data_IF_627540138357
#
_entry.id   IF_627540138357
#
_cell.length_a   1.000
_cell.length_b   1.000
_cell.length_c   1.000
_cell.angle_alpha   90.00
_cell.angle_beta   90.00
_cell.angle_gamma   90.00
#
_symmetry.space_group_name_H-M   'P 1'
#
loop_
_entity.id
_entity.type
_entity.pdbx_description
1 polymer ?
#
# COMPACT_ATOMS: atom_id res chain seq x y z
N UNK A 1 13.93 -40.97 -14.83
CA UNK A 1 13.70 -39.92 -14.30
C UNK A 1 14.95 -38.74 -14.27
N UNK A 2 14.84 -38.03 -15.45
CA UNK A 2 15.77 -37.23 -15.52
C UNK A 2 15.87 -36.26 -14.13
N UNK A 3 17.15 -35.73 -13.81
CA UNK A 3 17.42 -34.80 -12.52
C UNK A 3 16.65 -33.57 -12.94
N UNK A 4 15.85 -32.62 -11.98
CA UNK A 4 15.57 -32.06 -12.47
C UNK A 4 16.87 -30.45 -12.56
N UNK A 5 16.84 -29.88 -13.31
CA UNK A 5 18.22 -29.18 -13.87
C UNK A 5 18.26 -28.03 -12.47
N UNK A 6 19.17 -27.87 -12.01
CA UNK A 6 19.66 -27.54 -10.69
C UNK A 6 19.18 -25.71 -10.94
N UNK A 7 18.37 -25.30 -10.41
CA UNK A 7 18.15 -23.90 -10.52
C UNK A 7 19.09 -22.98 -9.98
N UNK A 8 19.83 -22.09 -10.67
CA UNK A 8 20.88 -21.09 -10.35
C UNK A 8 20.40 -20.04 -9.30
N UNK A 9 21.17 -19.80 -8.14
CA UNK A 9 20.66 -18.75 -6.56
C UNK A 9 21.91 -17.71 -7.10
N UNK A 10 22.82 -17.73 -8.26
CA UNK A 10 23.56 -16.58 -8.58
C UNK A 10 22.59 -15.43 -9.01
N UNK A 11 22.90 -14.39 -8.52
CA UNK A 11 22.79 -12.69 -8.54
C UNK A 11 23.16 -12.41 -10.00
N UNK A 12 22.21 -12.33 -10.89
CA UNK A 12 22.94 -12.00 -12.07
C UNK A 12 22.74 -9.90 -12.10
N UNK A 13 23.34 -9.32 -12.32
CA UNK A 13 23.31 -7.87 -12.09
C UNK A 13 23.02 -7.60 -13.84
N UNK A 14 21.27 -7.21 -14.09
CA UNK A 14 20.76 -7.20 -15.29
C UNK A 14 21.12 -5.73 -15.70
N UNK A 15 21.66 -5.42 -16.24
CA UNK A 15 22.03 -3.71 -17.16
C UNK A 15 21.65 -3.50 -17.99
N UNK A 16 20.58 -3.04 -18.32
CA UNK A 16 19.58 -2.32 -19.56
C UNK A 16 20.93 -2.31 -20.50
N UNK A 17 20.68 -2.39 -21.81
CA UNK A 17 21.69 -2.50 -23.24
C UNK A 17 22.04 -0.99 -23.16
N UNK A 18 23.10 -0.16 -23.76
CA UNK A 18 23.35 0.79 -24.17
C UNK A 18 22.82 0.91 -25.34
N UNK A 19 21.76 1.94 -25.80
CA UNK A 19 21.16 2.09 -26.87
C UNK A 19 19.53 1.67 -26.92
N UNK A 20 19.08 0.80 -25.66
CA UNK A 20 17.55 0.61 -26.08
C UNK A 20 16.65 1.65 -25.52
N UNK A 21 15.97 1.72 -26.80
CA UNK A 21 14.67 2.99 -26.97
C UNK A 21 14.13 3.39 -25.57
N UNK A 22 14.40 4.30 -24.92
CA UNK A 22 13.65 4.72 -24.01
C UNK A 22 12.31 5.67 -24.32
N UNK A 23 11.01 5.00 -23.88
CA UNK A 23 10.26 5.81 -23.67
C UNK A 23 9.74 7.05 -23.04
N UNK A 24 9.98 8.04 -23.20
CA UNK A 24 9.52 9.48 -22.01
C UNK A 24 8.30 10.24 -22.28
N UNK A 25 7.94 10.03 -21.16
CA UNK A 25 6.52 10.13 -20.43
C UNK A 25 6.61 11.59 -19.81
N UNK A 26 5.72 12.68 -20.31
CA UNK A 26 6.11 14.03 -19.63
C UNK A 26 4.61 13.95 -18.81
N UNK A 27 4.90 14.56 -16.91
CA UNK A 27 4.08 14.58 -16.14
C UNK A 27 4.49 15.82 -15.34
N UNK A 28 3.34 16.36 -14.59
CA UNK A 28 3.47 17.36 -13.41
C UNK A 28 3.68 16.55 -12.13
N UNK A 29 3.26 15.37 -11.83
CA UNK A 29 3.31 13.84 -10.97
C UNK A 29 3.16 12.96 -11.81
N UNK A 30 4.64 12.18 -10.75
CA UNK A 30 4.86 10.52 -11.06
C UNK A 30 4.59 9.60 -10.42
N UNK A 31 3.34 8.74 -10.31
CA UNK A 31 2.84 7.66 -9.25
C UNK A 31 3.58 6.63 -9.42
N UNK A 32 4.32 6.33 -8.72
CA UNK A 32 5.13 4.37 -8.68
C UNK A 32 3.94 3.28 -7.97
N UNK A 33 3.83 2.49 -8.44
CA UNK A 33 2.52 1.81 -7.90
C UNK A 33 1.22 1.95 -7.79
N UNK A 34 0.60 1.11 -8.94
CA UNK A 34 -1.13 1.49 -9.06
C UNK A 34 -2.27 0.44 -7.44
N UNK A 35 -1.47 0.14 -6.50
CA UNK A 35 -2.28 -0.37 -5.90
C UNK A 35 -3.40 0.78 -5.06
N UNK A 36 -4.01 0.31 -4.55
CA UNK A 36 -5.28 1.48 -3.52
C UNK A 36 -4.44 2.86 -3.16
N UNK A 37 -3.55 2.93 -2.37
CA UNK A 37 -2.77 4.30 -2.50
C UNK A 37 -2.30 5.08 -3.65
N UNK A 38 -2.10 4.41 -4.37
CA UNK A 38 -1.32 4.89 -5.69
C UNK A 38 -2.27 5.39 -6.83
N UNK A 39 -3.51 4.77 -6.56
CA UNK A 39 -4.59 5.33 -7.58
C UNK A 39 -5.26 5.99 -7.23
N UNK A 40 -5.82 6.08 -5.70
CA UNK A 40 -5.65 7.39 -4.96
C UNK A 40 -5.26 8.45 -5.04
N UNK A 41 -3.73 8.62 -4.78
CA UNK A 41 -2.91 10.02 -5.54
C UNK A 41 -3.12 10.32 -6.71
N UNK A 42 -2.85 9.52 -7.92
CA UNK A 42 -3.20 9.50 -9.03
C UNK A 42 -4.77 10.58 -9.60
N UNK A 43 -5.20 9.55 -8.66
CA UNK A 43 -6.85 10.18 -8.94
C UNK A 43 -7.08 11.88 -8.65
N UNK A 44 -6.57 12.15 -7.38
CA UNK A 44 -6.69 13.25 -6.59
C UNK A 44 -5.80 14.50 -7.26
N UNK A 45 -4.44 14.08 -7.83
CA UNK A 45 -3.75 14.88 -8.14
C UNK A 45 -4.30 15.46 -9.89
N UNK A 46 -5.11 14.30 -10.52
CA UNK A 46 -5.87 14.64 -11.58
C UNK A 46 -6.32 15.31 -10.90
N UNK A 47 -7.52 15.35 -10.42
CA UNK A 47 -8.83 16.41 -9.89
C UNK A 47 -8.36 17.72 -9.17
N UNK A 48 -6.66 17.83 -9.04
CA UNK A 48 -6.21 19.12 -9.01
C UNK A 48 -6.04 19.81 -10.54
N UNK A 49 -5.99 19.32 -11.15
CA UNK A 49 -5.62 19.51 -12.68
C UNK A 49 -4.47 19.42 -13.07
N UNK A 50 -3.63 18.30 -12.65
CA UNK A 50 -1.86 17.95 -12.69
C UNK A 50 -2.01 16.86 -14.11
N UNK A 51 -1.11 16.72 -14.98
CA UNK A 51 -0.89 15.53 -15.85
C UNK A 51 -0.33 14.52 -15.03
N UNK A 52 -0.66 13.34 -14.72
CA UNK A 52 -0.23 12.29 -13.98
C UNK A 52 0.11 11.32 -14.57
N UNK A 53 1.35 10.94 -14.17
CA UNK A 53 2.08 9.19 -15.03
C UNK A 53 2.01 8.05 -13.88
N UNK A 54 1.41 7.41 -14.13
CA UNK A 54 1.03 6.30 -13.18
C UNK A 54 2.16 4.98 -14.23
N UNK A 55 2.66 4.49 -13.19
CA UNK A 55 3.62 3.19 -13.23
C UNK A 55 2.99 2.27 -12.56
N UNK A 56 3.01 1.26 -12.72
CA UNK A 56 2.87 -0.10 -11.97
C UNK A 56 3.94 -1.17 -12.61
N UNK A 57 4.10 -2.23 -12.38
CA UNK A 57 5.08 -3.32 -12.54
C UNK A 57 4.34 -4.53 -12.70
N UNK A 58 3.03 -4.65 -12.22
CA UNK A 58 1.86 -5.60 -12.61
C UNK A 58 1.69 -5.23 -13.73
N UNK A 59 0.59 -6.19 -15.09
CA UNK A 59 0.17 -5.64 -16.06
C UNK A 59 -1.26 -5.57 -15.41
N UNK A 60 -1.96 -5.29 -14.08
CA UNK A 60 -3.42 -5.06 -13.84
C UNK A 60 -2.91 -3.62 -12.67
N UNK A 61 -3.93 -3.16 -12.73
CA UNK A 61 -4.35 -1.63 -11.58
C UNK A 61 -4.92 -2.10 -10.41
N UNK A 62 -5.11 -2.03 -9.12
CA UNK A 62 -5.83 -1.89 -8.20
C UNK A 62 -4.95 -2.37 -6.91
N UNK A 63 -3.56 -2.71 -6.93
CA UNK A 63 -3.06 -3.51 -6.68
C UNK A 63 -3.54 -5.26 -6.50
N UNK A 64 -2.90 -5.56 -5.15
CA UNK A 64 -3.14 -7.06 -4.87
C UNK A 64 -5.22 -7.08 -3.81
N UNK A 65 -6.00 -7.40 -4.01
CA UNK A 65 -7.13 -7.74 -2.55
C UNK A 65 -6.69 -9.28 -2.40
N UNK A 66 -6.07 -9.12 -1.02
CA UNK A 66 -5.85 -9.98 -0.16
C UNK A 66 -7.25 -10.21 0.74
N UNK A 67 -7.95 -11.63 -0.08
CA UNK A 67 -9.26 -12.14 0.19
C UNK A 67 -9.23 -13.08 1.13
N UNK A 68 -7.87 -13.53 1.74
CA UNK A 68 -7.48 -14.91 2.18
C UNK A 68 -6.22 -14.84 3.43
N UNK A 69 -7.14 -15.15 4.64
CA UNK A 69 -6.07 -15.46 5.79
C UNK A 69 -5.08 -16.55 5.82
N UNK A 70 -3.95 -16.67 4.74
CA UNK A 70 -3.16 -17.60 4.45
C UNK A 70 -1.68 -17.40 4.78
N UNK A 71 -1.12 -18.10 5.36
CA UNK A 71 0.37 -18.11 6.32
C UNK A 71 0.88 -17.78 4.19
N UNK A 72 1.76 -16.63 4.58
CA UNK A 72 3.18 -16.85 3.82
C UNK A 72 4.26 -17.41 4.33
N UNK A 73 4.72 -18.40 4.02
CA UNK A 73 5.65 -19.04 4.89
C UNK A 73 7.28 -18.84 3.91
N UNK A 74 8.15 -18.84 4.25
CA UNK A 74 9.63 -18.14 3.21
C UNK A 74 10.11 -19.96 2.97
N UNK A 75 9.32 -21.19 2.99
CA UNK A 75 10.17 -22.64 2.70
C UNK A 75 9.12 -22.76 1.19
N UNK A 76 9.90 -22.95 -0.07
CA UNK A 76 8.80 -23.01 -1.34
C UNK A 76 8.14 -24.01 -1.23
N UNK A 77 8.16 -25.36 -0.55
CA UNK A 77 7.31 -26.40 -0.83
C UNK A 77 6.18 -25.59 -0.21
N UNK A 78 6.23 -25.18 0.87
CA UNK A 78 4.97 -24.40 2.07
C UNK A 78 4.40 -23.42 1.50
N UNK A 79 5.08 -22.59 0.74
CA UNK A 79 4.77 -21.10 0.15
C UNK A 79 3.36 -22.00 -1.12
N UNK A 80 4.03 -22.88 -1.48
CA UNK A 80 3.67 -23.59 -3.21
C UNK A 80 2.51 -24.10 -2.20
N UNK A 81 2.03 -25.10 -1.39
CA UNK A 81 1.02 -25.60 -0.95
C UNK A 81 0.03 -24.25 -0.29
N UNK A 82 0.61 -23.11 0.14
CA UNK A 82 -0.61 -22.42 0.57
C UNK A 82 -0.67 -21.60 -0.62
N UNK A 83 -0.15 -21.16 -1.59
CA UNK A 83 -0.77 -20.66 -2.30
C UNK A 83 -2.12 -21.24 -3.36
N UNK A 84 -1.87 -23.00 -3.31
CA UNK A 84 -3.22 -24.06 -3.62
C UNK A 84 -4.29 -23.85 -3.07
N UNK A 85 -3.47 -23.31 -1.38
CA UNK A 85 -5.07 -23.26 -0.51
C UNK A 85 -5.92 -22.01 -0.69
N UNK A 86 -4.91 -20.91 -0.63
CA UNK A 86 -5.63 -19.79 -1.08
C UNK A 86 -6.14 -19.32 -2.47
N UNK A 87 -5.80 -20.18 -3.68
CA UNK A 87 -7.09 -19.85 -4.64
C UNK A 87 -8.53 -21.19 -4.32
N UNK A 88 -8.05 -22.26 -4.01
CA UNK A 88 -9.47 -22.55 -3.62
C UNK A 88 -10.25 -21.86 -2.67
N UNK A 89 -9.81 -21.43 -1.58
CA UNK A 89 -10.53 -20.24 -1.32
C UNK A 89 -11.17 -18.91 -2.17
N UNK A 90 -10.32 -18.63 -3.01
CA UNK A 90 -11.01 -17.50 -3.80
C UNK A 90 -11.80 -17.99 -5.06
N UNK A 91 -11.50 -19.29 -5.44
CA UNK A 91 -12.71 -20.17 -5.97
C UNK A 91 -14.07 -20.15 -5.15
N UNK A 92 -14.16 -20.67 -4.06
CA UNK A 92 -15.26 -20.73 -2.87
C UNK A 92 -15.99 -19.85 -2.93
N UNK A 93 -15.47 -18.53 -2.75
CA UNK A 93 -15.78 -16.63 -2.72
C UNK A 93 -16.37 -16.35 -3.46
N UNK A 94 -15.83 -16.85 -5.21
CA UNK A 94 -16.46 -16.15 -6.60
C UNK A 94 -17.09 -16.95 -6.99
N UNK A 95 -17.30 -18.41 -6.78
CA UNK A 95 -17.71 -19.24 -7.52
C UNK A 95 -19.14 -20.19 -6.80
N UNK A 96 -18.56 -20.22 -5.42
CA UNK A 96 -20.16 -20.73 -4.54
C UNK A 96 -20.48 -19.17 -4.06
N UNK A 97 -19.85 -18.67 -3.12
CA UNK A 97 -20.41 -17.56 -2.50
C UNK A 97 -21.14 -16.50 -3.05
N UNK A 98 -20.40 -15.57 -3.56
CA UNK A 98 -20.64 -14.37 -4.60
C UNK A 98 -21.52 -14.49 -5.94
N UNK A 99 -21.58 -15.74 -6.38
CA UNK A 99 -22.66 -16.17 -7.23
C UNK A 99 -23.72 -16.89 -6.73
N UNK A 100 -23.55 -17.17 -5.42
CA UNK A 100 -24.99 -17.82 -4.98
C UNK A 100 -25.61 -17.10 -4.53
N UNK A 101 -24.86 -15.99 -3.43
CA UNK A 101 -25.43 -14.80 -2.91
C UNK A 101 -26.00 -13.79 -3.83
N UNK A 102 -25.40 -13.26 -4.24
CA UNK A 102 -25.44 -12.12 -4.88
C UNK A 102 -25.36 -12.15 -6.55
N UNK A 103 -26.56 -13.27 -7.36
CA UNK A 103 -26.37 -14.02 -8.34
C UNK A 103 -26.56 -12.65 -9.66
N UNK A 104 -27.42 -11.87 -9.82
CA UNK A 104 -27.49 -10.34 -9.77
C UNK A 104 -26.22 -9.48 -10.36
N UNK A 105 -25.19 -9.66 -9.50
CA UNK A 105 -23.93 -8.53 -9.34
C UNK A 105 -23.00 -9.55 -10.22
N UNK A 106 -23.20 -10.97 -9.72
CA UNK A 106 -22.05 -11.50 -10.07
C UNK A 106 -22.05 -12.95 -10.70
N UNK A 107 -23.45 -13.20 -10.94
CA UNK A 107 -23.90 -14.60 -11.26
C UNK A 107 -22.54 -14.75 -12.93
N UNK A 108 -21.76 -13.87 -13.13
CA UNK A 108 -21.42 -14.32 -14.83
C UNK A 108 -19.17 -14.21 -14.36
N UNK A 109 -19.49 -13.20 -13.26
CA UNK A 109 -18.02 -13.34 -12.53
C UNK A 109 -17.30 -14.41 -12.78
N UNK A 110 -16.02 -14.59 -12.93
CA UNK A 110 -14.93 -15.61 -13.19
C UNK A 110 -13.89 -15.32 -12.55
N UNK A 111 -12.77 -15.54 -12.02
CA UNK A 111 -11.45 -15.50 -11.70
C UNK A 111 -10.72 -15.34 -12.62
N UNK A 112 -9.98 -14.11 -12.68
CA UNK A 112 -9.19 -14.10 -14.02
C UNK A 112 -8.03 -14.39 -14.00
N UNK A 113 -7.33 -14.45 -13.09
CA UNK A 113 -6.07 -14.60 -12.37
C UNK A 113 -5.91 -14.69 -11.01
N UNK A 114 -5.04 -15.34 -10.23
CA UNK A 114 -4.52 -15.82 -9.00
C UNK A 114 -3.66 -15.27 -8.58
N UNK A 115 -3.52 -14.41 -7.29
CA UNK A 115 -1.98 -13.71 -6.65
C UNK A 115 -1.16 -15.15 -6.26
N UNK A 116 -0.16 -14.82 -5.49
CA UNK A 116 0.63 -15.43 -4.50
C UNK A 116 0.37 -14.71 -3.43
N UNK A 117 0.31 -15.51 -2.50
CA UNK A 117 0.26 -15.45 -0.76
C UNK A 117 1.08 -14.13 -0.34
N UNK A 118 0.54 -12.91 0.14
CA UNK A 118 0.72 -11.52 0.08
C UNK A 118 1.42 -11.39 1.14
N UNK A 119 3.04 -10.85 0.95
CA UNK A 119 4.00 -10.57 1.86
C UNK A 119 2.85 -9.18 2.14
N UNK A 120 2.80 -9.21 3.65
CA UNK A 120 1.64 -7.76 4.18
C UNK A 120 2.77 -6.87 4.42
N UNK A 121 3.78 -7.08 4.43
CA UNK A 121 5.32 -5.76 4.98
C UNK A 121 6.42 -6.19 4.47
N UNK A 122 7.02 -5.52 3.94
CA UNK A 122 8.78 -5.56 3.10
C UNK A 122 9.43 -4.35 3.87
N UNK A 123 10.04 -3.28 2.72
CA UNK A 123 10.55 -2.51 3.52
C UNK A 123 9.89 -1.05 3.19
N UNK A 124 10.33 0.25 3.94
CA UNK A 124 9.56 1.44 4.22
C UNK A 124 10.68 2.73 3.76
N UNK A 125 10.27 3.63 3.55
CA UNK A 125 11.24 4.53 3.55
C UNK A 125 11.45 5.56 4.59
N UNK A 126 12.54 5.65 5.60
CA UNK A 126 12.73 6.34 6.57
C UNK A 126 12.35 8.00 6.30
N UNK A 127 11.31 8.77 6.92
CA UNK A 127 10.60 9.90 6.86
C UNK A 127 11.27 10.35 8.04
N UNK A 128 10.68 12.16 7.90
CA UNK A 128 11.65 13.24 8.92
C UNK A 128 10.55 12.41 10.18
N UNK A 129 9.01 11.76 10.52
CA UNK A 129 8.84 11.40 11.51
C UNK A 129 8.44 9.83 11.50
N UNK A 130 8.96 8.99 12.29
CA UNK A 130 8.41 7.33 12.59
C UNK A 130 7.01 7.47 13.23
N UNK A 131 6.04 6.88 12.77
CA UNK A 131 5.22 6.62 13.29
C UNK A 131 5.23 4.97 14.20
N UNK A 132 4.97 5.18 15.66
CA UNK A 132 5.53 4.17 16.41
C UNK A 132 4.05 3.76 16.76
N UNK A 133 4.24 2.24 17.26
CA UNK A 133 2.97 1.70 17.90
C UNK A 133 2.18 2.29 19.21
N UNK A 134 3.44 3.02 20.30
CA UNK A 134 2.53 3.74 20.98
C UNK A 134 1.91 4.92 20.87
N UNK A 135 2.23 5.80 19.47
CA UNK A 135 1.39 6.18 18.92
C UNK A 135 -0.14 6.04 19.12
N UNK A 136 0.29 4.99 18.31
CA UNK A 136 -1.15 4.21 17.76
C UNK A 136 -2.36 3.78 18.57
N UNK A 137 -1.20 3.54 19.76
CA UNK A 137 -2.22 2.98 21.11
C UNK A 137 -2.26 4.19 22.03
N UNK A 138 -1.90 5.19 22.11
CA UNK A 138 -2.47 6.40 22.81
C UNK A 138 -3.07 7.33 21.75
N UNK A 139 -3.83 7.16 20.33
CA UNK A 139 -4.89 7.72 19.66
C UNK A 139 -3.77 9.49 19.58
N UNK A 140 -2.55 9.19 19.25
CA UNK A 140 -1.87 10.70 19.17
C UNK A 140 -2.25 11.48 17.98
N UNK A 141 -2.86 12.53 18.49
CA UNK A 141 -3.19 13.43 17.14
C UNK A 141 -2.54 14.32 16.81
N UNK A 142 -1.32 14.43 15.79
CA UNK A 142 -0.51 15.52 15.42
C UNK A 142 -0.63 16.44 14.58
N UNK A 143 -0.35 17.55 14.83
CA UNK A 143 -0.23 18.71 14.40
C UNK A 143 -0.28 18.55 13.11
N UNK A 144 0.34 17.37 12.35
CA UNK A 144 0.72 17.81 10.71
C UNK A 144 -0.41 16.08 10.20
N UNK A 145 -1.14 15.61 10.92
CA UNK A 145 -2.20 14.63 10.93
C UNK A 145 -2.78 14.73 9.19
N UNK A 146 -2.63 13.72 8.63
CA UNK A 146 -3.50 13.77 7.39
C UNK A 146 -3.97 12.60 6.97
N UNK A 147 -4.12 11.64 8.07
CA UNK A 147 -5.04 10.72 8.09
C UNK A 147 -5.85 10.06 9.20
N UNK A 148 -6.34 9.58 9.56
CA UNK A 148 -7.09 9.38 11.12
C UNK A 148 -7.26 7.66 10.10
N UNK A 149 -7.46 7.16 11.86
CA UNK A 149 -7.67 5.36 11.17
C UNK A 149 -8.15 4.76 12.72
N UNK A 150 -9.02 4.06 12.87
CA UNK A 150 -9.58 2.90 13.60
C UNK A 150 -9.26 1.55 13.88
N UNK A 151 -8.85 1.23 12.61
CA UNK A 151 -8.21 -0.24 12.47
C UNK A 151 -7.55 -0.65 13.88
N UNK A 152 -7.58 -1.82 14.27
CA UNK A 152 -7.18 -2.75 15.22
C UNK A 152 -5.61 -2.61 14.48
N UNK A 153 -4.52 -3.28 15.91
CA UNK A 153 -2.98 -3.83 15.11
C UNK A 153 -3.54 -4.85 14.69
N UNK A 154 -2.96 -5.68 13.81
CA UNK A 154 -2.91 -6.48 13.14
C UNK A 154 -1.64 -7.33 12.35
N UNK A 155 -0.95 -7.83 13.33
CA UNK A 155 0.44 -8.11 13.40
C UNK A 155 0.63 -9.25 13.17
N UNK A 156 1.46 -9.83 12.04
CA UNK A 156 1.58 -11.08 11.07
C UNK A 156 2.73 -11.56 11.14
N UNK A 157 3.77 -11.01 12.30
CA UNK A 157 5.10 -11.85 12.67
C UNK A 157 5.43 -12.84 13.27
N UNK A 158 4.42 -14.05 13.24
CA UNK A 158 4.64 -15.07 14.14
C UNK A 158 4.22 -16.55 13.23
N UNK A 159 4.73 -17.04 13.08
CA UNK A 159 4.08 -18.61 12.37
C UNK A 159 2.77 -19.21 12.91
N UNK A 160 2.36 -19.00 13.84
CA UNK A 160 1.76 -19.45 15.14
C UNK A 160 0.66 -18.79 14.72
N UNK A 161 -0.03 -17.75 13.81
CA UNK A 161 -0.59 -16.88 13.39
C UNK A 161 -0.86 -15.35 13.73
N UNK A 162 -1.35 -14.79 13.49
CA UNK A 162 -1.64 -13.08 13.96
C UNK A 162 -2.02 -12.69 14.99
N UNK A 163 -1.78 -11.51 15.49
CA UNK A 163 -1.41 -11.00 16.76
C UNK A 163 -3.17 -10.05 16.53
N UNK A 164 -3.93 -10.16 16.98
CA UNK A 164 -4.95 -8.80 17.14
C UNK A 164 -4.59 -7.74 18.61
N UNK A 165 -4.68 -6.48 18.83
CA UNK A 165 -4.68 -5.51 19.48
C UNK A 165 -5.74 -4.58 19.30
N UNK A 166 -7.09 -5.39 19.64
CA UNK A 166 -7.96 -4.36 19.38
C UNK A 166 -8.22 -3.19 20.37
N UNK A 167 -8.81 -2.66 19.71
CA UNK A 167 -9.36 -1.10 21.13
C UNK A 167 -10.49 -0.20 21.25
N UNK A 168 -11.11 0.34 22.13
CA UNK A 168 -12.16 0.33 22.71
C UNK A 168 -12.69 1.27 21.40
N UNK A 169 -13.87 0.92 21.38
CA UNK A 169 -14.76 1.66 20.01
C UNK A 169 -14.73 3.04 20.01
N UNK A 170 -14.46 4.07 20.60
CA UNK A 170 -14.05 5.47 20.90
C UNK A 170 -12.41 5.28 20.16
N UNK A 171 -11.82 4.49 20.10
CA UNK A 171 -9.95 4.85 19.87
C UNK A 171 -10.10 5.10 18.47
N UNK A 172 -9.30 6.32 18.37
CA UNK A 172 -8.73 6.87 17.08
C UNK A 172 -7.20 6.80 16.80
N UNK A 173 -6.16 6.74 15.87
CA UNK A 173 -5.18 7.50 15.91
C UNK A 173 -4.81 7.45 14.38
N UNK A 174 -3.52 8.60 14.08
CA UNK A 174 -3.31 9.33 13.14
C UNK A 174 -2.10 9.15 12.65
N UNK A 175 -2.09 9.20 11.05
CA UNK A 175 -0.86 9.30 10.35
C UNK A 175 -0.41 10.21 9.97
N UNK A 176 0.92 11.05 11.02
CA UNK A 176 1.48 11.73 10.62
C UNK A 176 2.04 12.39 9.13
N UNK A 177 2.02 13.83 8.84
CA UNK A 177 2.27 13.98 7.44
C UNK A 177 4.08 13.79 7.48
N UNK A 178 4.84 13.53 8.75
CA UNK A 178 6.16 14.04 8.52
C UNK A 178 6.61 12.10 8.33
N UNK A 179 5.88 10.99 8.39
CA UNK A 179 5.73 9.85 7.91
C UNK A 179 6.00 9.70 6.58
N UNK A 180 5.70 10.15 6.00
CA UNK A 180 5.10 10.10 4.41
C UNK A 180 6.50 10.81 3.37
N UNK A 181 7.24 11.97 4.24
CA UNK A 181 8.21 12.78 3.90
C UNK A 181 9.36 12.11 4.27
N UNK A 182 10.72 11.45 3.49
CA UNK A 182 11.73 11.47 2.87
C UNK A 182 12.61 12.50 3.52
N UNK A 183 13.83 12.56 4.16
CA UNK A 183 14.60 13.81 5.04
C UNK A 183 15.00 14.38 3.52
N UNK A 184 16.10 13.47 3.16
CA UNK A 184 16.60 13.10 2.02
C UNK A 184 16.12 13.71 0.55
N UNK A 185 15.01 13.25 0.03
CA UNK A 185 14.36 13.79 -1.08
C UNK A 185 12.98 15.11 -0.94
N UNK A 186 13.11 15.99 -1.82
CA UNK A 186 12.64 16.86 -1.69
C UNK A 186 11.30 16.95 -2.54
N UNK A 187 11.21 16.00 -3.42
CA UNK A 187 10.01 16.03 -4.76
C UNK A 187 9.42 14.38 -4.31
N UNK A 188 9.17 14.05 -3.26
CA UNK A 188 8.95 12.88 -2.81
C UNK A 188 8.18 12.15 -1.38
N UNK A 189 6.84 11.82 -1.90
CA UNK A 189 6.27 11.28 -0.85
C UNK A 189 5.61 10.02 -1.47
N UNK A 190 6.09 8.99 -0.14
CA UNK A 190 6.01 7.84 -0.19
C UNK A 190 4.83 7.82 0.67
N UNK A 191 3.86 6.67 0.22
CA UNK A 191 2.49 6.57 0.78
C UNK A 191 2.08 4.66 1.11
N UNK A 192 1.54 4.52 1.90
CA UNK A 192 0.67 3.02 1.95
C UNK A 192 1.50 2.34 2.62
N UNK A 193 1.85 1.24 1.91
CA UNK A 193 3.44 0.41 2.99
C UNK A 193 4.19 1.04 2.40
N UNK A 194 4.80 2.24 2.14
CA UNK A 194 6.31 2.80 1.93
C UNK A 194 6.32 3.88 2.91
N UNK A 195 5.44 3.84 3.94
CA UNK A 195 5.50 4.88 5.01
C UNK A 195 6.52 4.62 6.27
N UNK A 196 7.19 5.40 7.18
CA UNK A 196 8.24 5.41 8.17
C UNK A 196 6.96 4.99 9.02
N UNK A 197 6.82 3.88 9.34
CA UNK A 197 6.74 3.17 10.65
C UNK A 197 7.06 2.00 11.51
N UNK A 198 7.02 1.64 12.52
CA UNK A 198 7.24 0.47 13.15
C UNK A 198 5.94 -0.61 12.98
N UNK A 199 7.00 -2.10 12.51
CA UNK A 199 5.87 -3.04 12.35
C UNK A 199 4.46 -2.86 13.03
N UNK A 200 4.15 -3.11 13.71
CA UNK A 200 3.10 -2.91 14.67
C UNK A 200 2.23 -1.73 14.32
N UNK A 201 2.18 -0.46 14.59
CA UNK A 201 2.18 0.82 13.92
C UNK A 201 1.70 0.41 12.46
N UNK A 202 2.76 0.08 11.50
CA UNK A 202 1.98 -0.25 10.12
C UNK A 202 1.33 -0.94 9.53
N UNK A 203 0.92 -2.14 10.46
CA UNK A 203 -0.42 -3.31 10.87
C UNK A 203 -1.45 -2.58 10.64
N UNK A 204 -1.62 -1.77 11.58
CA UNK A 204 -2.93 -0.72 11.49
C UNK A 204 -3.05 0.19 10.27
N UNK A 205 -1.92 1.11 9.95
CA UNK A 205 -2.12 2.16 9.31
C UNK A 205 -2.10 2.01 8.07
N UNK A 206 -1.84 0.46 7.40
CA UNK A 206 -1.74 0.08 5.91
C UNK A 206 -2.68 -0.26 5.25
N UNK A 207 -4.44 -0.12 6.01
CA UNK A 207 -5.62 -0.86 5.41
C UNK A 207 -6.17 0.26 4.51
N UNK A 208 -6.81 -0.30 3.36
CA UNK A 208 -7.60 0.16 2.91
C UNK A 208 -7.45 2.09 3.23
N UNK A 209 -8.28 1.99 4.20
CA UNK A 209 -9.39 3.38 4.48
C UNK A 209 -7.98 4.21 4.74
N UNK A 210 -7.15 3.94 5.31
CA UNK A 210 -5.81 5.53 5.56
C UNK A 210 -4.99 5.45 4.56
N UNK A 211 -4.73 4.33 3.76
CA UNK A 211 -3.82 3.87 2.25
C UNK A 211 -4.77 5.28 1.43
N UNK A 212 -5.72 5.15 0.85
CA UNK A 212 -6.65 6.16 0.34
C UNK A 212 -6.50 7.37 0.52
N UNK A 213 -6.56 7.76 2.01
CA UNK A 213 -6.29 9.09 2.57
C UNK A 213 -5.13 9.65 2.29
N UNK A 214 -4.05 8.53 3.10
CA UNK A 214 -2.47 9.21 2.67
C UNK A 214 -1.93 9.32 1.04
N UNK A 215 -2.97 8.45 0.36
CA UNK A 215 -2.68 8.90 -1.05
C UNK A 215 -3.11 10.18 -1.84
N UNK A 216 -4.82 10.51 -1.38
CA UNK A 216 -4.94 12.06 -1.62
C UNK A 216 -4.23 13.07 -0.96
N UNK A 217 -3.70 12.84 0.59
CA UNK A 217 -3.06 13.47 0.94
C UNK A 217 -1.61 14.09 0.42
N UNK A 218 -1.04 12.77 -0.04
CA UNK A 218 0.54 12.93 -1.06
C UNK A 218 0.40 13.94 -2.19
N UNK A 219 -1.01 13.90 -2.80
CA UNK A 219 -1.62 14.72 -4.49
C UNK A 219 -1.36 16.04 -4.13
N UNK A 220 -2.29 16.72 -2.82
CA UNK A 220 -2.35 17.51 -2.22
C UNK A 220 -0.65 18.44 -1.90
N UNK A 221 -0.14 17.56 -1.05
CA UNK A 221 1.43 17.87 -0.69
C UNK A 221 2.05 18.17 -1.77
N UNK A 222 1.81 17.09 -3.02
CA UNK A 222 3.09 17.70 -4.13
C UNK A 222 2.14 18.99 -4.87
N UNK A 223 0.92 19.15 -5.12
CA UNK A 223 0.42 20.68 -5.67
C UNK A 223 0.61 21.63 -4.82
N UNK A 224 0.68 21.54 -3.08
CA UNK A 224 1.38 22.59 -2.63
C UNK A 224 2.77 22.91 -2.82
N UNK A 225 3.59 21.69 -2.90
CA UNK A 225 4.98 22.23 -3.04
C UNK A 225 5.17 22.81 -4.57
N UNK A 226 4.63 22.14 -5.61
CA UNK A 226 5.01 22.64 -6.97
C UNK A 226 6.10 21.97 -7.38
N UNK A 227 7.27 22.90 -8.01
CA UNK A 227 8.75 22.70 -8.32
C UNK A 227 9.12 23.07 -7.18
N UNK A 228 8.98 23.23 -6.01
CA UNK A 228 9.63 23.22 -4.42
C UNK A 228 9.79 22.24 -3.98
N UNK A 229 10.10 22.01 -2.66
CA UNK A 229 10.15 20.82 -1.31
C UNK A 229 8.85 20.19 -0.93
N UNK A 230 8.54 19.00 -0.69
CA UNK A 230 7.20 18.86 0.28
C UNK A 230 7.70 19.03 1.42
N UNK A 231 8.69 19.18 1.65
CA UNK A 231 9.50 19.07 3.29
C UNK A 231 8.93 20.82 3.78
N UNK A 232 8.72 21.54 2.93
CA UNK A 232 8.86 22.97 3.04
C UNK A 232 7.54 23.49 2.71
N UNK A 233 6.24 22.60 2.73
CA UNK A 233 5.07 23.50 2.25
C UNK A 233 4.22 23.91 4.04
N UNK A 234 3.01 24.31 3.42
CA UNK A 234 2.21 25.03 4.70
C UNK A 234 1.67 24.18 5.37
N UNK A 235 1.82 23.12 6.05
CA UNK A 235 1.39 22.16 6.64
C UNK A 235 -0.11 22.25 7.03
N UNK A 236 -0.22 23.70 7.58
CA UNK A 236 -1.90 23.99 7.94
C UNK A 236 -2.70 24.31 7.10
N UNK A 237 -2.31 24.37 5.69
CA UNK A 237 -2.90 24.49 4.24
C UNK A 237 -2.72 22.62 4.04
N UNK A 238 -1.77 21.67 3.69
CA UNK A 238 -2.94 20.78 3.64
C UNK A 238 -3.72 20.24 4.43
N UNK A 239 -3.13 20.20 5.52
CA UNK A 239 -4.19 20.13 6.96
C UNK A 239 -5.72 20.83 6.22
N UNK A 240 -5.88 21.84 6.08
CA UNK A 240 -6.90 22.41 5.32
C UNK A 240 -7.77 21.52 4.12
N UNK A 241 -6.78 21.04 2.81
CA UNK A 241 -7.20 19.91 1.73
C UNK A 241 -8.06 18.69 2.46
N UNK A 242 -7.27 18.44 3.23
CA UNK A 242 -7.23 17.00 3.42
C UNK A 242 -8.09 17.23 5.02
N UNK A 243 -9.03 17.96 5.53
CA UNK A 243 -10.29 18.38 6.45
C UNK A 243 -10.46 16.83 6.66
N UNK A 244 -10.90 16.59 5.59
CA UNK A 244 -12.42 15.21 5.33
C UNK A 244 -11.67 14.10 5.80
N UNK A 245 -10.39 13.64 5.87
CA UNK A 245 -9.34 12.54 6.04
C UNK A 245 -9.09 12.61 7.50
N UNK A 246 -9.82 14.01 8.66
CA UNK A 246 -8.78 13.95 9.73
C UNK A 246 -9.74 14.48 10.66
N UNK A 247 -11.01 14.87 10.34
CA UNK A 247 -11.92 15.23 11.47
C UNK A 247 -13.15 14.32 10.54
#
# INVERSE_FOLDING_TARGET
MERPQSISTMTRLVRRSPGTDAHSVLGDICVLGAGIAGVSAALEAARLGRRVVLVDALPALGGQVNLTHVQTPLEPLAASRNALLGKAQADLLVLHFLQSEFPEAFGSARVRSYGLPGIRQTRWIVGRQQLTVDDVRRGTNFADAIARTSWPIELHDRPEGYLWEAFPDDHVHYVPFGSLVPAEAANLVAVGRCIDGDSAALSSVRVMGPCIAMGAAAAHALDLAGSGSVAQIDVAALRRRVHDNVE
#
